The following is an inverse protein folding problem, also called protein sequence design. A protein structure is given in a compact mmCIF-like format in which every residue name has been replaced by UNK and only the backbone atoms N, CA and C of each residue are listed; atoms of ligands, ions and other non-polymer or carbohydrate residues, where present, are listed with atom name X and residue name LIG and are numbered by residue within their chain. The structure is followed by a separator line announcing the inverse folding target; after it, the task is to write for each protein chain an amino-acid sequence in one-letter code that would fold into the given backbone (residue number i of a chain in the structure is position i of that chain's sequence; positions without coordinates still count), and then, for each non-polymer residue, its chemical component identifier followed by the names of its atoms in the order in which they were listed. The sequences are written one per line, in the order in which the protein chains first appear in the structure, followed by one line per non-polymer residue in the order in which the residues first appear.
data_IF_836953198427
#
_entry.id   IF_836953198427
#
_cell.length_a   1.000
_cell.length_b   1.000
_cell.length_c   1.000
_cell.angle_alpha   90.00
_cell.angle_beta   90.00
_cell.angle_gamma   90.00
#
_symmetry.space_group_name_H-M   'P 1'
#
loop_
_entity.id
_entity.type
_entity.pdbx_description
1 polymer ?
#
# COMPACT_ATOMS: atom_id res chain seq x y z
N UNK A 1 -19.04 29.88 -5.51
CA UNK A 1 -19.77 29.31 -3.80
C UNK A 1 -19.11 28.28 -3.33
N UNK A 2 -18.03 28.71 -2.85
CA UNK A 2 -17.06 27.45 -2.35
C UNK A 2 -16.91 26.37 -1.47
N UNK A 3 -18.13 26.05 -0.97
CA UNK A 3 -18.55 25.11 -0.04
C UNK A 3 -19.43 24.33 -0.81
N UNK A 4 -20.36 24.82 -2.02
CA UNK A 4 -21.21 23.93 -2.87
C UNK A 4 -19.88 23.25 -4.17
N UNK A 5 -19.31 24.08 -4.01
CA UNK A 5 -18.14 23.51 -5.43
C UNK A 5 -17.23 21.91 -4.57
N UNK A 6 -16.88 22.38 -3.24
CA UNK A 6 -16.41 21.25 -2.28
C UNK A 6 -16.97 20.13 -3.15
N UNK A 7 -17.83 19.94 -2.05
CA UNK A 7 -19.30 18.88 -2.71
C UNK A 7 -19.40 17.93 -3.68
N UNK A 8 -18.61 18.89 -4.73
CA UNK A 8 -19.62 18.27 -6.13
C UNK A 8 -18.21 17.80 -6.94
N UNK A 9 -16.90 17.69 -6.02
CA UNK A 9 -15.47 17.44 -6.80
C UNK A 9 -15.65 15.80 -6.77
N UNK A 10 -15.35 15.47 -8.09
CA UNK A 10 -15.20 14.11 -8.43
C UNK A 10 -13.74 13.99 -8.76
N UNK A 11 -13.25 12.74 -8.89
CA UNK A 11 -12.02 12.54 -9.67
C UNK A 11 -11.77 12.54 -11.01
N UNK A 12 -10.54 12.88 -11.52
CA UNK A 12 -10.87 13.32 -13.19
C UNK A 12 -10.47 11.55 -13.83
N UNK A 13 -10.71 11.20 -14.82
CA UNK A 13 -10.84 9.64 -15.50
C UNK A 13 -9.15 9.19 -15.36
N UNK A 14 -8.28 10.07 -15.25
CA UNK A 14 -7.48 9.40 -15.20
C UNK A 14 -6.24 10.18 -14.13
N UNK A 15 -6.62 10.56 -13.11
CA UNK A 15 -6.03 10.88 -11.97
C UNK A 15 -5.94 10.05 -11.32
N UNK A 16 -4.68 10.03 -10.82
CA UNK A 16 -4.46 9.42 -9.92
C UNK A 16 -4.54 9.45 -8.05
N UNK A 17 -4.95 8.53 -7.20
CA UNK A 17 -5.67 8.75 -5.82
C UNK A 17 -4.86 9.64 -4.83
N UNK A 18 -3.48 9.73 -4.89
CA UNK A 18 -2.69 11.26 -4.32
C UNK A 18 -2.91 11.95 -4.65
N UNK A 19 -3.36 12.82 -6.48
CA UNK A 19 -3.84 13.88 -6.95
C UNK A 19 -5.17 13.98 -6.47
N UNK A 20 -5.74 13.52 -6.14
CA UNK A 20 -7.49 13.36 -5.85
C UNK A 20 -7.41 14.01 -4.94
N UNK A 21 -6.73 13.02 -3.96
CA UNK A 21 -6.49 13.98 -2.64
C UNK A 21 -6.01 15.37 -2.08
N UNK A 22 -4.79 15.39 -2.48
CA UNK A 22 -4.61 17.36 -2.99
C UNK A 22 -5.52 17.96 -3.48
N UNK A 23 -6.31 17.88 -4.50
CA UNK A 23 -6.76 18.16 -5.14
C UNK A 23 -7.94 19.11 -4.35
N UNK A 24 -8.80 17.40 -3.27
CA UNK A 24 -9.68 17.07 -2.72
C UNK A 24 -9.14 18.65 -1.56
N UNK A 25 -8.24 18.65 -0.77
CA UNK A 25 -7.91 18.86 0.62
C UNK A 25 -7.98 20.58 0.16
N UNK A 26 -7.36 20.94 -1.02
CA UNK A 26 -7.26 22.14 -1.14
C UNK A 26 -8.06 22.81 -1.28
N UNK A 27 -9.52 22.42 -1.80
CA UNK A 27 -11.12 22.51 -2.41
C UNK A 27 -11.61 23.09 -0.98
N UNK A 28 -11.23 21.85 0.27
CA UNK A 28 -11.60 21.93 1.81
C UNK A 28 -11.20 23.06 2.10
N UNK A 29 -9.72 23.52 2.10
CA UNK A 29 -9.13 25.02 2.94
C UNK A 29 -9.64 25.95 2.07
N UNK A 30 -9.78 26.25 0.42
CA UNK A 30 -10.92 27.26 0.08
C UNK A 30 -12.27 27.46 0.59
N UNK A 31 -12.88 26.61 0.55
CA UNK A 31 -14.03 26.65 1.38
C UNK A 31 -14.28 26.86 2.37
N UNK A 32 -13.29 26.23 3.54
CA UNK A 32 -13.36 26.79 4.60
C UNK A 32 -12.69 28.57 4.87
N UNK A 33 -11.86 29.12 4.06
CA UNK A 33 -11.44 30.26 4.28
C UNK A 33 -12.63 30.94 4.19
N UNK A 34 -13.23 30.60 2.88
CA UNK A 34 -14.26 31.21 2.43
C UNK A 34 -15.58 31.26 3.84
N UNK A 35 -15.56 30.44 4.42
CA UNK A 35 -16.69 30.41 5.13
C UNK A 35 -16.01 30.84 6.60
N UNK A 36 -15.04 31.52 7.08
CA UNK A 36 -14.15 31.94 7.85
C UNK A 36 -14.44 33.54 7.54
N UNK A 37 -14.23 33.75 6.51
CA UNK A 37 -14.85 35.04 5.95
C UNK A 37 -15.93 35.69 5.88
N UNK A 38 -16.82 34.86 6.30
CA UNK A 38 -18.06 34.99 6.37
C UNK A 38 -19.00 34.96 8.15
N UNK A 39 -17.66 34.81 9.08
CA UNK A 39 -17.85 34.20 10.47
C UNK A 39 -19.03 33.07 11.00
N UNK A 40 -18.46 32.22 9.63
CA UNK A 40 -19.25 30.73 9.47
C UNK A 40 -18.25 29.74 9.77
N UNK A 41 -18.59 28.42 10.15
CA UNK A 41 -17.20 27.30 10.35
C UNK A 41 -17.79 26.21 9.57
N UNK A 42 -16.84 25.17 8.83
CA UNK A 42 -17.30 23.82 8.69
C UNK A 42 -16.78 23.36 9.76
N UNK A 43 -18.32 22.52 10.27
CA UNK A 43 -18.36 21.33 11.10
C UNK A 43 -17.30 20.30 10.70
N UNK A 44 -16.49 19.74 11.66
CA UNK A 44 -15.92 18.68 11.07
C UNK A 44 -14.94 18.06 9.75
N UNK A 45 -14.53 19.53 9.74
CA UNK A 45 -13.93 18.65 7.86
C UNK A 45 -13.08 18.13 7.83
N UNK A 46 -12.11 17.94 8.40
CA UNK A 46 -11.70 16.12 8.26
C UNK A 46 -12.15 15.12 8.19
N UNK A 47 -13.66 14.73 8.95
CA UNK A 47 -14.54 13.50 8.40
C UNK A 47 -14.87 13.95 7.39
N UNK A 48 -15.51 15.03 7.13
CA UNK A 48 -15.80 15.19 5.60
C UNK A 48 -15.16 15.11 4.51
N UNK A 49 -13.86 15.51 4.51
CA UNK A 49 -12.72 15.28 3.73
C UNK A 49 -12.51 13.82 3.35
N UNK A 50 -12.41 13.13 4.64
CA UNK A 50 -12.31 11.46 4.35
C UNK A 50 -13.68 10.69 3.75
N UNK A 51 -14.64 10.89 4.09
CA UNK A 51 -15.84 10.22 3.19
C UNK A 51 -16.35 10.78 1.76
N UNK A 52 -15.57 12.22 1.95
CA UNK A 52 -15.18 12.33 0.11
C UNK A 52 -14.55 11.78 -0.69
N UNK A 53 -13.66 12.09 -0.20
CA UNK A 53 -12.13 10.95 -0.73
C UNK A 53 -12.64 9.40 -0.63
N UNK A 54 -13.01 8.49 0.00
CA UNK A 54 -13.37 6.88 0.17
C UNK A 54 -14.58 6.61 -0.68
N UNK A 55 -15.88 7.74 -0.87
CA UNK A 55 -16.70 7.68 -1.96
C UNK A 55 -16.25 7.62 -3.49
N UNK A 56 -15.13 8.31 -3.37
CA UNK A 56 -15.17 8.87 -4.85
C UNK A 56 -13.89 8.35 -5.14
N UNK A 57 -12.91 7.41 -4.59
CA UNK A 57 -11.86 6.93 -4.53
C UNK A 57 -11.46 6.10 -6.33
N UNK A 58 -10.49 7.13 -6.94
CA UNK A 58 -10.03 6.94 -8.39
C UNK A 58 -9.50 5.29 -8.45
N UNK A 59 -8.86 5.07 -7.18
CA UNK A 59 -8.08 3.51 -7.46
C UNK A 59 -9.16 2.52 -7.15
N UNK A 60 -8.97 1.53 -7.48
CA UNK A 60 -9.90 0.35 -7.69
C UNK A 60 -9.56 -0.91 -6.17
N UNK A 61 -8.32 -0.79 -6.32
CA UNK A 61 -7.75 -1.51 -5.12
C UNK A 61 -7.69 -0.67 -3.95
N UNK A 62 -7.58 0.12 -3.80
CA UNK A 62 -7.59 1.21 -2.65
C UNK A 62 -9.35 1.44 -2.14
N UNK A 63 -9.99 1.40 -3.13
CA UNK A 63 -11.55 1.34 -2.89
C UNK A 63 -11.89 0.25 -2.21
N UNK A 64 -11.07 -1.05 -2.59
CA UNK A 64 -11.70 -2.35 -1.60
C UNK A 64 -11.05 -2.51 -0.50
N UNK A 65 -10.35 -1.32 0.32
CA UNK A 65 -9.87 -1.50 1.24
C UNK A 65 -10.81 -0.59 2.20
N UNK A 66 -11.64 0.57 1.47
CA UNK A 66 -12.19 1.51 2.25
C UNK A 66 -13.66 0.39 2.44
N UNK A 67 -14.17 -0.48 1.93
CA UNK A 67 -15.06 -1.37 1.97
C UNK A 67 -15.01 -2.14 3.65
N UNK A 68 -13.57 -2.22 4.10
CA UNK A 68 -13.54 -2.91 5.19
C UNK A 68 -14.28 -2.59 6.09
N UNK A 69 -14.74 -1.10 6.61
CA UNK A 69 -15.58 -0.55 7.41
C UNK A 69 -16.49 0.68 6.62
N UNK A 70 -17.76 1.34 7.34
CA UNK A 70 -18.53 2.19 6.93
C UNK A 70 -17.97 3.35 6.68
N UNK A 71 -18.49 3.97 5.67
CA UNK A 71 -17.79 5.19 4.94
C UNK A 71 -17.43 6.48 5.93
N UNK A 72 -18.47 6.68 6.58
CA UNK A 72 -18.48 7.55 8.27
C UNK A 72 -17.33 7.12 9.38
N UNK A 73 -16.40 6.48 9.22
CA UNK A 73 -15.86 5.48 10.52
C UNK A 73 -14.32 6.35 10.11
N UNK A 74 -14.24 6.40 8.52
CA UNK A 74 -12.63 6.77 7.99
C UNK A 74 -12.72 7.98 8.49
N UNK A 75 -11.24 7.87 9.21
CA UNK A 75 -10.62 9.72 9.74
C UNK A 75 -9.38 9.74 8.13
N UNK A 76 -9.83 11.04 8.13
CA UNK A 76 -8.20 12.00 6.89
C UNK A 76 -7.31 11.18 7.69
N UNK A 77 -6.81 10.72 8.69
CA UNK A 77 -5.50 10.09 9.14
C UNK A 77 -5.22 8.96 8.65
N UNK A 78 -6.41 7.93 8.81
CA UNK A 78 -6.21 6.69 8.25
C UNK A 78 -6.33 6.30 6.60
N UNK A 79 -7.09 7.61 6.08
CA UNK A 79 -6.90 7.73 4.49
C UNK A 79 -5.34 7.82 3.83
N UNK A 80 -5.13 8.70 4.88
CA UNK A 80 -3.68 9.65 4.16
C UNK A 80 -2.54 7.89 4.79
N UNK A 81 -3.04 7.35 5.73
CA UNK A 81 -1.76 6.12 6.09
C UNK A 81 -1.88 5.26 4.80
N UNK A 82 -3.17 4.74 4.45
CA UNK A 82 -3.31 4.46 3.26
C UNK A 82 -3.09 4.67 1.86
N UNK A 83 -2.95 6.13 1.41
CA UNK A 83 -1.85 6.43 0.74
C UNK A 83 -0.66 6.48 0.30
N UNK A 84 0.02 6.41 1.59
CA UNK A 84 1.31 6.54 1.97
C UNK A 84 2.14 5.13 2.20
N UNK A 85 0.73 4.00 2.37
CA UNK A 85 1.38 2.60 1.82
C UNK A 85 1.51 2.24 -0.05
N UNK A 86 0.59 2.78 -0.14
CA UNK A 86 0.37 2.87 -1.54
C UNK A 86 1.37 3.28 -2.36
N UNK A 87 1.86 4.58 -1.96
CA UNK A 87 3.05 4.84 -2.04
C UNK A 87 4.45 4.51 -2.26
N UNK A 88 4.48 3.59 -0.78
CA UNK A 88 5.66 2.55 -0.50
C UNK A 88 5.59 1.65 -1.45
N UNK A 89 4.44 0.85 -1.73
CA UNK A 89 4.58 -0.24 -2.35
C UNK A 89 4.70 0.15 -3.85
N UNK A 90 4.12 1.18 -4.51
CA UNK A 90 4.70 1.45 -5.79
C UNK A 90 6.48 1.64 -5.86
N UNK A 91 7.12 2.24 -4.95
CA UNK A 91 8.39 2.54 -4.53
C UNK A 91 9.32 1.36 -4.76
N UNK A 92 8.53 0.07 -3.88
CA UNK A 92 9.74 -1.05 -3.51
C UNK A 92 9.21 -2.06 -5.21
N UNK A 93 7.77 -1.91 -5.87
CA UNK A 93 7.66 -2.42 -7.11
C UNK A 93 8.89 -2.48 -8.02
N UNK A 94 8.80 -0.56 -8.34
CA UNK A 94 9.62 0.35 -9.44
C UNK A 94 10.76 0.09 -8.75
N UNK A 95 11.72 -0.77 -7.89
CA UNK A 95 12.62 -0.94 -7.44
C UNK A 95 12.96 -2.26 -7.63
N UNK A 96 11.97 -3.17 -8.06
CA UNK A 96 12.37 -4.86 -7.78
C UNK A 96 12.59 -4.25 -9.39
N UNK A 97 11.86 -3.99 -10.00
CA UNK A 97 11.69 -4.23 -11.60
C UNK A 97 13.02 -3.17 -12.35
N UNK A 98 13.85 -2.38 -11.75
CA UNK A 98 14.82 -1.48 -11.80
C UNK A 98 16.01 -2.78 -11.48
N UNK A 99 15.91 -3.28 -10.38
CA UNK A 99 17.26 -4.30 -10.41
C UNK A 99 17.02 -5.88 -11.22
N UNK A 100 15.85 -5.36 -11.84
CA UNK A 100 15.69 -6.98 -13.47
C UNK A 100 16.20 -6.20 -14.49
N UNK A 101 15.78 -5.36 -14.25
CA UNK A 101 17.01 -4.67 -16.04
C UNK A 101 18.55 -4.23 -16.00
N UNK A 102 19.07 -4.14 -14.79
CA UNK A 102 20.37 -3.89 -14.41
C UNK A 102 20.84 -5.20 -14.55
N UNK A 103 20.36 -6.24 -14.57
CA UNK A 103 21.00 -8.14 -14.60
C UNK A 103 21.75 -7.91 -15.85
N UNK A 104 21.21 -7.26 -17.00
CA UNK A 104 21.10 -7.23 -18.67
C UNK A 104 22.24 -6.61 -19.17
N UNK A 105 22.64 -5.32 -18.81
CA UNK A 105 23.86 -4.19 -19.26
C UNK A 105 24.72 -4.61 -18.09
N UNK A 106 25.40 -5.00 -18.25
CA UNK A 106 27.41 -4.71 -17.54
C UNK A 106 28.37 -3.84 -18.87
N UNK A 107 27.72 -2.66 -18.67
CA UNK A 107 28.62 -1.71 -19.17
C UNK A 107 29.09 -0.26 -18.34
N UNK A 108 30.25 -0.22 -17.97
CA UNK A 108 31.06 0.93 -17.32
C UNK A 108 31.00 2.36 -18.09
N UNK A 109 29.91 2.99 -17.52
CA UNK A 109 30.27 4.31 -18.06
C UNK A 109 30.21 5.56 -17.05
N UNK A 110 31.04 6.43 -16.88
CA UNK A 110 31.57 7.15 -16.43
C UNK A 110 31.07 8.62 -16.41
N UNK A 111 30.55 9.39 -15.22
CA UNK A 111 30.38 10.84 -15.73
C UNK A 111 29.02 11.27 -14.80
N UNK A 112 29.09 12.31 -14.29
CA UNK A 112 28.12 13.54 -14.57
C UNK A 112 27.04 13.64 -12.81
N UNK A 113 27.25 14.98 -12.36
CA UNK A 113 27.47 15.17 -11.13
C UNK A 113 25.47 15.33 -10.80
N UNK A 114 24.89 15.61 -9.43
CA UNK A 114 23.30 15.43 -9.35
C UNK A 114 22.93 16.99 -9.93
N UNK A 115 21.97 16.76 -10.49
CA UNK A 115 21.14 18.14 -10.47
C UNK A 115 20.32 18.12 -9.62
N UNK A 116 19.95 19.52 -9.01
CA UNK A 116 19.31 20.00 -7.87
C UNK A 116 17.40 20.22 -8.10
N UNK A 117 16.84 19.23 -7.51
CA UNK A 117 15.56 18.79 -7.78
C UNK A 117 14.96 20.37 -6.37
N UNK A 118 14.09 21.36 -7.09
CA UNK A 118 13.34 21.81 -5.92
C UNK A 118 12.73 21.41 -5.27
N UNK A 119 12.83 21.88 -3.86
CA UNK A 119 12.29 21.88 -2.73
C UNK A 119 10.50 21.98 -2.94
N UNK A 120 9.62 21.19 -2.75
CA UNK A 120 8.57 21.15 -1.96
C UNK A 120 8.07 20.67 -0.39
N UNK A 121 8.13 22.29 0.01
CA UNK A 121 7.69 22.06 1.16
C UNK A 121 5.70 21.50 1.41
N UNK A 122 5.96 20.14 1.85
CA UNK A 122 4.67 19.44 2.16
C UNK A 122 4.31 20.16 3.41
N UNK A 123 2.87 20.67 3.67
CA UNK A 123 1.72 19.93 5.10
C UNK A 123 2.17 21.42 6.33
N UNK A 124 1.18 22.03 6.01
CA UNK A 124 0.58 22.58 7.80
C UNK A 124 -0.03 21.47 8.21
N UNK A 125 0.69 20.76 9.25
CA UNK A 125 -0.15 19.31 9.85
C UNK A 125 -0.83 19.74 11.03
N UNK A 126 -2.55 19.60 11.03
CA UNK A 126 -2.95 19.46 12.80
C UNK A 126 -2.25 18.87 13.32
N UNK A 127 -1.49 19.21 14.02
CA UNK A 127 -0.82 19.02 15.70
C UNK A 127 0.11 17.51 15.85
N UNK A 128 1.15 17.26 15.30
CA UNK A 128 1.79 15.90 15.80
C UNK A 128 3.20 16.81 16.46
N UNK A 129 3.33 16.70 18.14
CA UNK A 129 4.64 16.83 18.16
C UNK A 129 5.62 15.46 18.25
N UNK A 130 6.42 15.57 18.15
CA UNK A 130 7.36 14.35 17.31
C UNK A 130 8.13 13.60 18.94
N UNK A 131 7.83 12.50 19.49
CA UNK A 131 9.01 11.73 20.13
C UNK A 131 9.50 10.67 19.61
N UNK A 132 10.86 10.33 19.86
CA UNK A 132 11.85 9.85 19.79
C UNK A 132 12.02 8.46 19.55
N UNK A 133 13.26 8.03 18.61
CA UNK A 133 13.14 6.46 18.08
C UNK A 133 13.38 6.02 19.27
N UNK A 134 13.53 4.41 18.98
CA UNK A 134 14.79 3.64 18.30
C UNK A 134 14.18 2.69 17.35
N UNK A 135 14.93 2.74 16.15
CA UNK A 135 15.50 1.59 15.17
C UNK A 135 15.41 0.56 15.61
N UNK A 136 14.69 -0.36 15.28
CA UNK A 136 15.24 -1.86 15.74
C UNK A 136 15.22 -2.20 13.63
N UNK A 137 16.21 -2.80 14.02
CA UNK A 137 16.58 -3.48 12.10
C UNK A 137 15.37 -4.61 12.37
N UNK A 138 14.65 -4.85 11.95
CA UNK A 138 13.49 -5.78 11.62
C UNK A 138 13.89 -6.81 10.15
N UNK A 139 14.76 -5.90 9.50
CA UNK A 139 14.68 -7.09 8.06
C UNK A 139 15.56 -8.22 8.21
N UNK A 140 16.12 -8.26 9.23
CA UNK A 140 16.75 -9.75 9.15
C UNK A 140 16.47 -11.20 9.64
N UNK A 141 15.33 -10.92 10.71
CA UNK A 141 14.43 -11.72 11.24
C UNK A 141 13.37 -12.47 9.83
N UNK A 142 12.60 -10.88 9.01
CA UNK A 142 11.54 -11.90 8.16
C UNK A 142 12.04 -12.80 6.58
N UNK A 143 13.81 -12.10 6.44
CA UNK A 143 14.51 -13.12 5.43
C UNK A 143 14.84 -14.62 6.09
N UNK A 144 15.02 -14.82 7.26
CA UNK A 144 15.05 -15.53 7.95
C UNK A 144 13.75 -16.96 7.65
N UNK A 145 12.34 -16.11 8.22
CA UNK A 145 11.39 -17.03 8.00
C UNK A 145 11.41 -17.57 6.73
N UNK A 146 11.31 -16.58 5.66
CA UNK A 146 10.84 -16.86 4.38
C UNK A 146 11.74 -17.95 3.92
N UNK A 147 13.28 -17.67 4.27
CA UNK A 147 14.20 -19.09 3.77
C UNK A 147 13.83 -20.29 4.54
N UNK A 148 13.56 -20.52 5.59
CA UNK A 148 12.82 -21.38 6.05
C UNK A 148 11.33 -22.13 5.86
N UNK A 149 10.84 -21.05 5.36
CA UNK A 149 9.43 -21.88 5.18
C UNK A 149 9.76 -22.39 3.43
N UNK A 150 10.55 -21.72 2.55
CA UNK A 150 10.97 -21.74 1.58
C UNK A 150 11.95 -23.66 1.41
N UNK A 151 12.36 -23.59 2.12
CA UNK A 151 13.48 -24.77 2.67
C UNK A 151 12.61 -26.23 3.21
N UNK A 152 11.49 -25.71 4.11
CA UNK A 152 10.36 -26.51 4.66
C UNK A 152 9.72 -27.32 3.06
N UNK A 153 9.10 -26.00 2.34
CA UNK A 153 8.62 -26.62 0.93
C UNK A 153 9.18 -27.79 0.59
N UNK A 154 10.98 -27.23 0.16
CA UNK A 154 11.31 -28.43 -0.18
C UNK A 154 11.61 -29.74 -0.19
N UNK A 155 11.94 -29.68 1.80
CA UNK A 155 11.89 -30.96 2.28
C UNK A 155 10.69 -31.95 2.23
N UNK A 156 9.17 -31.01 2.34
CA UNK A 156 8.38 -31.46 2.10
C UNK A 156 8.01 -32.51 0.62
N UNK A 157 8.67 -32.33 -0.35
CA UNK A 157 8.32 -32.72 -1.76
C UNK A 157 9.60 -34.14 -1.79
N UNK A 158 10.11 -33.81 -1.03
CA UNK A 158 11.39 -35.07 -0.80
C UNK A 158 11.21 -36.27 -0.08
N UNK A 159 9.79 -36.16 0.92
CA UNK A 159 9.25 -37.16 1.47
C UNK A 159 8.59 -38.02 1.19
N UNK A 160 7.47 -37.52 -0.66
CA UNK A 160 6.75 -38.49 -0.95
C UNK A 160 7.61 -39.14 -2.02
N UNK A 161 8.91 -39.20 -2.04
CA UNK A 161 9.73 -40.46 -3.38
C UNK A 161 10.23 -41.74 -2.45
N UNK A 162 9.71 -41.39 -0.86
CA UNK A 162 9.92 -43.04 -0.64
C UNK A 162 8.94 -44.02 -0.55
N UNK A 163 8.84 -44.59 -1.70
CA UNK A 163 7.66 -45.42 -1.70
C UNK A 163 7.29 -46.45 -0.80
N UNK A 164 6.04 -47.12 -0.14
CA UNK A 164 6.00 -47.78 0.44
C UNK A 164 6.17 -49.54 -0.30
N UNK A 165 7.37 -50.01 0.63
CA UNK A 165 7.21 -51.49 -0.01
C UNK A 165 6.40 -52.26 0.67
N UNK A 166 5.64 -52.31 -0.76
CA UNK A 166 4.12 -53.49 -0.29
C UNK A 166 5.30 -54.98 -0.85
N UNK A 167 5.36 -55.75 0.51
CA UNK A 167 5.53 -57.36 0.02
C UNK A 167 4.49 -57.82 -0.03
N UNK A 168 3.63 -58.35 -1.01
CA UNK A 168 2.98 -59.13 -1.68
C UNK A 168 3.15 -60.36 -2.23
N UNK A 169 2.30 -61.86 -1.77
CA UNK A 169 2.43 -63.10 -2.25
C UNK A 169 2.84 -63.63 -2.35
N UNK A 170 2.82 -65.26 -1.39
CA UNK A 170 1.43 -65.89 -2.38
C UNK A 170 1.00 -66.98 -1.45
N UNK A 171 -0.25 -67.20 -1.22
CA UNK A 171 -1.25 -68.42 -0.88
C UNK A 171 -1.23 -68.90 -2.14
N UNK A 172 -0.77 -70.05 -1.97
CA UNK A 172 -1.18 -71.39 -2.25
C UNK A 172 -2.27 -72.48 -1.93
N UNK A 173 -3.62 -72.73 -2.21
CA UNK A 173 -4.25 -73.62 -2.29
C UNK A 173 -4.05 -74.18 -2.45
N UNK A 174 -4.22 -75.75 -1.84
CA UNK A 174 -4.50 -77.05 -3.12
C UNK A 174 -5.17 -78.00 -2.45
N UNK A 175 -6.32 -78.32 -2.52
CA UNK A 175 -6.94 -79.57 -2.24
C UNK A 175 -7.41 -80.70 -2.87
N UNK A 176 -7.65 -81.98 -1.56
CA UNK A 176 -7.88 -83.10 -2.03
C UNK A 176 -7.20 -83.65 -2.07
N UNK A 177 -7.16 -85.44 -1.29
CA UNK A 177 -8.01 -86.04 -1.19
C UNK A 177 -7.58 -86.62 0.13
#
# INVERSE_FOLDING_TARGET
MPLADFYSIKPYANEGPIDFWIRLNKAAEAAVQYLVSEGRTLPNQCSELAVMFVRNCPDKELAQVFKSKPIGDWTASEVQDRLDELLREHKACSTQLSQQVAAVFDCPQEGVGPVKRPNVSYFSQCGREPDQAPSVSEGGTLMNVLTLLEKALVSSTQSVNRGPRKQFHKRQRECAV
#
